data_IF_038072953101
#
_entry.id   IF_038072953101
#
_cell.length_a   1.000
_cell.length_b   1.000
_cell.length_c   1.000
_cell.angle_alpha   90.00
_cell.angle_beta   90.00
_cell.angle_gamma   90.00
#
_symmetry.space_group_name_H-M   'P 1'
#
loop_
_entity.id
_entity.type
_entity.pdbx_description
1 polymer ?
2 polymer ?
3 non-polymer ?
4 water ?
#
# COMPACT_ATOMS: atom_id res chain seq x y z
N UNK A 1 -20.16 -18.92 0.00
CA UNK A 1 -20.25 -20.35 -0.39
C UNK A 1 -18.98 -20.89 -1.02
N UNK A 2 -18.99 -22.16 -1.40
CA UNK A 2 -17.78 -22.76 -1.99
C UNK A 2 -17.36 -22.13 -3.31
N UNK A 3 -18.27 -21.51 -4.04
CA UNK A 3 -17.95 -20.88 -5.31
C UNK A 3 -17.87 -19.36 -5.22
N UNK A 4 -18.04 -18.79 -4.03
CA UNK A 4 -17.92 -17.36 -3.87
C UNK A 4 -18.90 -16.79 -2.86
N UNK A 5 -18.83 -15.48 -2.68
CA UNK A 5 -19.48 -14.79 -1.59
C UNK A 5 -19.73 -13.35 -2.01
N UNK A 6 -20.33 -12.58 -1.10
CA UNK A 6 -20.32 -11.13 -1.25
C UNK A 6 -18.98 -10.53 -0.86
N UNK A 7 -18.11 -11.32 -0.21
CA UNK A 7 -16.74 -10.91 0.04
C UNK A 7 -15.92 -11.02 -1.24
N UNK A 8 -14.82 -10.28 -1.28
CA UNK A 8 -14.14 -9.98 -2.52
C UNK A 8 -12.71 -10.48 -2.50
N UNK A 9 -12.25 -11.21 -3.52
CA UNK A 9 -10.83 -11.50 -3.63
C UNK A 9 -10.03 -10.20 -3.71
N UNK A 10 -8.86 -10.20 -3.08
CA UNK A 10 -7.97 -9.05 -3.10
C UNK A 10 -6.56 -9.52 -3.43
N UNK A 11 -5.88 -8.82 -4.32
CA UNK A 11 -4.58 -9.25 -4.81
C UNK A 11 -3.51 -8.24 -4.44
N UNK A 12 -2.39 -8.75 -3.93
CA UNK A 12 -1.17 -7.97 -3.76
C UNK A 12 -0.06 -8.71 -4.53
N UNK A 13 1.11 -8.08 -4.61
CA UNK A 13 2.22 -8.69 -5.34
C UNK A 13 2.53 -10.08 -4.81
N UNK A 14 2.39 -10.28 -3.50
CA UNK A 14 2.83 -11.51 -2.87
C UNK A 14 1.77 -12.60 -2.86
N UNK A 15 0.54 -12.31 -3.23
CA UNK A 15 -0.51 -13.32 -3.26
C UNK A 15 -1.88 -12.67 -3.23
N UNK A 16 -2.88 -13.48 -2.87
CA UNK A 16 -4.24 -12.98 -2.78
C UNK A 16 -4.93 -13.57 -1.55
N UNK A 17 -6.01 -12.92 -1.16
CA UNK A 17 -6.82 -13.33 -0.02
C UNK A 17 -8.21 -12.74 -0.21
N UNK A 18 -9.16 -13.21 0.59
CA UNK A 18 -10.52 -12.71 0.51
C UNK A 18 -10.68 -11.58 1.53
N UNK A 19 -11.11 -10.42 1.06
CA UNK A 19 -11.34 -9.26 1.90
C UNK A 19 -12.83 -9.17 2.19
N UNK A 20 -13.25 -9.20 3.45
CA UNK A 20 -14.70 -9.06 3.73
C UNK A 20 -15.27 -7.80 3.10
N UNK A 21 -16.51 -7.91 2.64
CA UNK A 21 -17.12 -6.82 1.86
C UNK A 21 -17.17 -5.53 2.66
N UNK A 22 -17.29 -5.62 3.99
CA UNK A 22 -17.46 -4.41 4.80
C UNK A 22 -16.23 -3.52 4.80
N UNK A 23 -15.07 -4.01 4.36
CA UNK A 23 -13.84 -3.25 4.44
C UNK A 23 -13.68 -2.33 3.22
N UNK A 24 -13.13 -1.15 3.47
CA UNK A 24 -12.72 -0.22 2.43
C UNK A 24 -11.21 -0.32 2.25
N UNK A 25 -10.77 -0.30 1.00
CA UNK A 25 -9.34 -0.41 0.69
C UNK A 25 -8.72 0.98 0.73
N UNK A 26 -7.78 1.17 1.64
CA UNK A 26 -7.04 2.43 1.76
C UNK A 26 -5.55 2.20 1.59
N UNK A 27 -5.21 1.18 0.80
CA UNK A 27 -3.80 0.86 0.59
C UNK A 27 -3.07 2.01 -0.08
N UNK A 28 -1.81 2.18 0.28
CA UNK A 28 -0.92 3.14 -0.36
C UNK A 28 0.30 2.36 -0.81
N UNK A 29 0.47 2.23 -2.13
CA UNK A 29 1.70 1.66 -2.66
C UNK A 29 2.77 2.73 -2.71
N UNK A 30 3.98 2.37 -2.31
CA UNK A 30 5.14 3.25 -2.35
C UNK A 30 6.30 2.45 -2.91
N UNK A 31 6.87 2.91 -4.01
CA UNK A 31 8.00 2.25 -4.66
C UNK A 31 9.14 3.24 -4.74
N UNK A 32 10.26 2.90 -4.13
CA UNK A 32 11.49 3.69 -4.25
C UNK A 32 12.23 3.15 -5.47
N UNK A 33 12.37 4.00 -6.48
CA UNK A 33 13.02 3.61 -7.73
C UNK A 33 14.52 3.84 -7.62
N UNK A 34 15.27 3.20 -8.51
CA UNK A 34 16.72 3.28 -8.42
C UNK A 34 17.19 4.68 -8.83
N UNK A 35 18.25 5.12 -8.17
CA UNK A 35 18.81 6.43 -8.41
C UNK A 35 19.95 6.73 -7.47
N UNK A 36 20.94 7.46 -7.96
CA UNK A 36 22.08 7.88 -7.14
C UNK A 36 22.01 9.35 -6.74
N UNK A 37 20.93 10.05 -7.13
CA UNK A 37 20.75 11.44 -6.74
C UNK A 37 20.54 11.53 -5.23
N UNK A 38 20.63 12.75 -4.71
CA UNK A 38 20.47 12.92 -3.26
C UNK A 38 19.08 12.49 -2.81
N UNK A 39 18.06 12.70 -3.63
CA UNK A 39 16.73 12.21 -3.36
C UNK A 39 16.38 11.14 -4.38
N UNK A 40 15.81 10.04 -3.92
CA UNK A 40 15.44 8.96 -4.83
C UNK A 40 14.11 9.27 -5.50
N UNK A 41 13.91 8.81 -6.74
CA UNK A 41 12.59 8.89 -7.35
C UNK A 41 11.67 7.84 -6.75
N UNK A 42 10.39 8.16 -6.66
CA UNK A 42 9.43 7.25 -6.06
C UNK A 42 8.10 7.35 -6.78
N UNK A 43 7.35 6.25 -6.71
CA UNK A 43 5.99 6.18 -7.26
C UNK A 43 5.04 5.85 -6.12
N UNK A 44 3.96 6.60 -6.03
CA UNK A 44 2.93 6.42 -5.00
C UNK A 44 1.62 6.12 -5.70
N UNK A 45 0.93 5.06 -5.27
CA UNK A 45 -0.41 4.76 -5.75
C UNK A 45 -1.33 4.79 -4.55
N UNK A 46 -2.34 5.67 -4.60
CA UNK A 46 -3.31 5.83 -3.54
C UNK A 46 -4.71 5.65 -4.11
N UNK A 47 -5.66 5.44 -3.21
CA UNK A 47 -7.06 5.23 -3.54
C UNK A 47 -7.91 6.26 -2.82
N UNK A 48 -8.96 6.72 -3.51
CA UNK A 48 -9.82 7.75 -2.95
C UNK A 48 -11.24 7.56 -3.48
N UNK A 49 -12.16 8.31 -2.90
CA UNK A 49 -13.54 8.35 -3.35
C UNK A 49 -13.91 9.79 -3.67
N UNK A 50 -14.61 10.00 -4.78
CA UNK A 50 -15.08 11.32 -5.13
C UNK A 50 -16.12 11.79 -4.12
N UNK A 51 -16.03 13.06 -3.73
CA UNK A 51 -17.05 13.65 -2.88
C UNK A 51 -18.34 13.80 -3.67
N UNK A 52 -19.47 13.97 -2.98
CA UNK A 52 -20.74 14.19 -3.69
C UNK A 52 -20.65 15.28 -4.73
N UNK A 53 -21.00 14.95 -5.98
CA UNK A 53 -21.01 15.87 -7.10
C UNK A 53 -19.63 16.36 -7.49
N UNK A 54 -18.59 15.63 -7.12
CA UNK A 54 -17.22 15.94 -7.50
C UNK A 54 -16.81 15.02 -8.66
N UNK A 55 -16.43 15.62 -9.78
CA UNK A 55 -15.93 14.88 -10.91
C UNK A 55 -14.40 14.82 -10.86
N UNK A 56 -13.80 14.14 -11.85
CA UNK A 56 -12.36 13.89 -11.77
C UNK A 56 -11.56 15.17 -11.85
N UNK A 57 -11.84 16.11 -12.77
CA UNK A 57 -11.10 17.38 -12.73
C UNK A 57 -11.21 18.09 -11.39
N UNK A 58 -12.41 18.15 -10.83
CA UNK A 58 -12.58 18.76 -9.51
C UNK A 58 -11.78 18.00 -8.45
N UNK A 59 -11.72 16.67 -8.57
CA UNK A 59 -10.90 15.91 -7.63
C UNK A 59 -9.43 16.31 -7.73
N UNK A 60 -8.92 16.37 -8.97
CA UNK A 60 -7.55 16.87 -9.18
C UNK A 60 -7.39 18.24 -8.56
N UNK A 61 -8.36 19.13 -8.80
CA UNK A 61 -8.32 20.45 -8.18
C UNK A 61 -8.16 20.35 -6.67
N UNK A 62 -8.86 19.40 -6.05
CA UNK A 62 -8.78 19.26 -4.59
C UNK A 62 -7.40 18.77 -4.16
N UNK A 63 -6.79 17.88 -4.95
CA UNK A 63 -5.47 17.37 -4.58
C UNK A 63 -4.40 18.47 -4.73
N UNK A 64 -4.54 19.34 -5.73
CA UNK A 64 -3.58 20.43 -5.88
C UNK A 64 -3.64 21.36 -4.67
N UNK A 65 -4.85 21.64 -4.18
CA UNK A 65 -4.99 22.47 -2.99
C UNK A 65 -4.25 21.88 -1.80
N UNK A 66 -4.29 20.55 -1.65
CA UNK A 66 -3.59 19.92 -0.55
C UNK A 66 -2.07 19.95 -0.76
N UNK A 67 -1.63 19.81 -2.02
CA UNK A 67 -0.22 19.92 -2.32
C UNK A 67 0.33 21.28 -1.92
N UNK A 68 -0.42 22.36 -2.20
CA UNK A 68 0.05 23.70 -1.87
C UNK A 68 0.31 23.84 -0.37
N UNK A 69 -0.44 23.11 0.46
CA UNK A 69 -0.29 23.21 1.90
C UNK A 69 0.92 22.45 2.43
N UNK A 70 1.29 21.34 1.78
CA UNK A 70 2.29 20.44 2.33
C UNK A 70 3.65 20.50 1.66
N UNK A 71 3.73 20.96 0.42
CA UNK A 71 4.97 20.92 -0.37
C UNK A 71 5.47 22.34 -0.62
N UNK A 72 6.75 22.56 -0.34
CA UNK A 72 7.37 23.85 -0.51
C UNK A 72 7.42 24.33 -1.94
N UNK A 73 6.95 25.55 -2.17
CA UNK A 73 7.02 26.21 -3.48
C UNK A 73 6.38 25.37 -4.58
N UNK A 74 5.23 24.78 -4.28
CA UNK A 74 4.54 23.97 -5.28
C UNK A 74 4.00 24.85 -6.40
N UNK A 75 4.31 24.49 -7.64
CA UNK A 75 3.79 25.16 -8.82
C UNK A 75 3.33 24.11 -9.82
N UNK A 76 2.13 24.30 -10.37
CA UNK A 76 1.65 23.42 -11.42
C UNK A 76 2.24 23.89 -12.75
N UNK A 77 2.85 22.96 -13.48
CA UNK A 77 3.50 23.27 -14.75
C UNK A 77 2.67 22.88 -15.95
N UNK A 78 1.85 21.83 -15.82
CA UNK A 78 1.09 21.33 -16.95
C UNK A 78 -0.12 20.57 -16.42
N UNK A 79 -1.14 20.49 -17.26
CA UNK A 79 -2.37 19.77 -16.95
C UNK A 79 -2.94 19.25 -18.25
N UNK A 80 -3.25 17.96 -18.31
CA UNK A 80 -3.60 17.33 -19.58
C UNK A 80 -4.40 16.07 -19.32
N UNK A 81 -5.09 15.56 -20.33
CA UNK A 81 -5.70 14.24 -20.21
C UNK A 81 -4.63 13.17 -20.00
N UNK A 82 -5.08 12.02 -19.50
CA UNK A 82 -4.20 10.88 -19.30
C UNK A 82 -4.98 9.62 -19.63
N UNK A 83 -4.25 8.58 -20.02
CA UNK A 83 -4.84 7.29 -20.36
C UNK A 83 -4.03 6.18 -19.70
N UNK A 84 -4.71 5.32 -18.95
CA UNK A 84 -4.11 4.16 -18.31
C UNK A 84 -4.61 2.92 -19.04
N UNK A 85 -3.68 2.14 -19.59
CA UNK A 85 -4.02 0.99 -20.39
C UNK A 85 -4.42 1.37 -21.80
N UNK A 86 -4.75 0.35 -22.58
CA UNK A 86 -5.17 0.51 -23.96
C UNK A 86 -6.30 -0.46 -24.25
N UNK A 87 -6.88 -0.33 -25.45
CA UNK A 87 -7.94 -1.22 -25.85
C UNK A 87 -9.24 -0.93 -25.14
N UNK A 88 -10.08 -1.96 -25.07
CA UNK A 88 -11.42 -1.78 -24.51
C UNK A 88 -11.37 -1.47 -23.03
N UNK A 89 -10.34 -1.93 -22.33
CA UNK A 89 -10.23 -1.72 -20.89
C UNK A 89 -9.52 -0.43 -20.52
N UNK A 90 -9.17 0.41 -21.50
CA UNK A 90 -8.42 1.62 -21.19
C UNK A 90 -9.23 2.55 -20.29
N UNK A 91 -8.52 3.26 -19.41
CA UNK A 91 -9.11 4.18 -18.46
C UNK A 91 -8.75 5.60 -18.87
N UNK A 92 -9.76 6.44 -19.07
CA UNK A 92 -9.55 7.84 -19.40
C UNK A 92 -9.53 8.66 -18.11
N UNK A 93 -8.46 9.43 -17.92
CA UNK A 93 -8.29 10.22 -16.71
C UNK A 93 -7.67 11.57 -16.96
N UNK A 94 -7.03 12.13 -15.93
CA UNK A 94 -6.42 13.45 -16.01
C UNK A 94 -5.12 13.44 -15.21
N UNK A 95 -4.21 14.34 -15.57
CA UNK A 95 -2.91 14.36 -14.92
C UNK A 95 -2.36 15.78 -14.84
N UNK A 96 -1.42 15.98 -13.93
CA UNK A 96 -0.68 17.22 -13.80
C UNK A 96 0.81 16.93 -13.77
N UNK A 97 1.60 17.95 -14.09
CA UNK A 97 3.02 18.00 -13.81
C UNK A 97 3.28 19.22 -12.94
N UNK A 98 4.18 19.10 -11.98
CA UNK A 98 4.44 20.20 -11.06
C UNK A 98 5.85 20.09 -10.50
N UNK A 99 6.32 21.20 -9.90
CA UNK A 99 7.59 21.22 -9.19
C UNK A 99 7.37 21.68 -7.76
N UNK A 100 8.27 21.24 -6.89
CA UNK A 100 8.32 21.73 -5.51
C UNK A 100 9.72 21.42 -4.98
N UNK A 101 10.00 21.87 -3.77
CA UNK A 101 11.34 21.75 -3.19
C UNK A 101 11.26 20.81 -2.00
N UNK A 102 11.71 19.56 -2.21
CA UNK A 102 11.59 18.52 -1.20
C UNK A 102 12.40 18.87 0.05
N UNK A 103 13.67 19.22 -0.14
CA UNK A 103 14.50 19.73 0.94
C UNK A 103 15.06 21.08 0.57
N UNK A 104 16.38 21.17 0.47
CA UNK A 104 17.02 22.26 -0.27
C UNK A 104 17.08 21.95 -1.76
N UNK A 105 16.35 20.93 -2.21
CA UNK A 105 16.48 20.39 -3.55
C UNK A 105 15.17 20.50 -4.29
N UNK A 106 15.24 20.88 -5.57
CA UNK A 106 14.07 20.94 -6.42
C UNK A 106 13.75 19.56 -6.97
N UNK A 107 12.50 19.12 -6.84
CA UNK A 107 12.06 17.86 -7.39
C UNK A 107 10.82 18.09 -8.24
N UNK A 108 10.46 17.05 -9.00
CA UNK A 108 9.47 17.17 -10.07
C UNK A 108 8.43 16.08 -9.87
N UNK A 109 7.16 16.46 -10.00
CA UNK A 109 6.05 15.63 -9.54
C UNK A 109 5.01 15.50 -10.65
N UNK A 110 4.55 14.26 -10.85
CA UNK A 110 3.38 13.99 -11.69
C UNK A 110 2.29 13.38 -10.81
N UNK A 111 1.04 13.67 -11.16
CA UNK A 111 -0.09 13.00 -10.54
C UNK A 111 -1.13 12.72 -11.61
N UNK A 112 -1.58 11.48 -11.69
CA UNK A 112 -2.57 11.06 -12.68
C UNK A 112 -3.65 10.25 -11.96
N UNK A 113 -4.91 10.61 -12.22
CA UNK A 113 -6.04 9.99 -11.55
C UNK A 113 -6.98 9.33 -12.55
N UNK A 114 -7.54 8.20 -12.15
CA UNK A 114 -8.43 7.41 -13.00
C UNK A 114 -9.51 6.77 -12.16
N UNK A 115 -10.60 6.37 -12.83
CA UNK A 115 -11.65 5.58 -12.19
C UNK A 115 -11.43 4.12 -12.61
N UNK A 116 -10.51 3.44 -11.93
CA UNK A 116 -10.18 2.06 -12.27
C UNK A 116 -11.24 1.12 -11.72
N UNK A 117 -11.44 1.11 -10.41
CA UNK A 117 -12.51 0.37 -9.77
C UNK A 117 -13.78 1.21 -9.76
N UNK A 118 -14.92 0.67 -10.19
CA UNK A 118 -16.14 1.49 -10.26
C UNK A 118 -16.43 2.18 -8.93
N UNK A 119 -16.64 3.50 -9.00
CA UNK A 119 -16.95 4.27 -7.82
C UNK A 119 -15.77 4.65 -6.97
N UNK A 120 -14.56 4.49 -7.48
CA UNK A 120 -13.33 4.83 -6.74
C UNK A 120 -12.37 5.53 -7.68
N UNK A 121 -11.37 6.19 -7.10
CA UNK A 121 -10.34 6.89 -7.85
C UNK A 121 -9.00 6.23 -7.53
N UNK A 122 -8.21 5.99 -8.56
CA UNK A 122 -6.85 5.48 -8.45
C UNK A 122 -5.89 6.58 -8.87
N UNK A 123 -4.95 6.92 -7.99
CA UNK A 123 -4.06 8.06 -8.17
C UNK A 123 -2.63 7.56 -8.23
N UNK A 124 -1.94 7.86 -9.33
CA UNK A 124 -0.51 7.63 -9.46
C UNK A 124 0.23 8.95 -9.25
N UNK A 125 1.14 8.97 -8.29
CA UNK A 125 1.94 10.16 -8.02
C UNK A 125 3.42 9.82 -8.13
N UNK A 126 4.09 10.46 -9.09
CA UNK A 126 5.51 10.25 -9.32
C UNK A 126 6.29 11.43 -8.77
N UNK A 127 7.35 11.15 -8.00
CA UNK A 127 8.26 12.16 -7.50
C UNK A 127 9.64 11.84 -8.03
N UNK A 128 10.27 12.82 -8.71
CA UNK A 128 11.53 12.56 -9.39
C UNK A 128 12.50 13.72 -9.20
N UNK A 129 13.80 13.43 -9.04
CA UNK A 129 14.80 14.51 -9.00
C UNK A 129 15.21 15.02 -10.38
N UNK A 130 14.66 14.44 -11.45
CA UNK A 130 15.11 14.73 -12.80
C UNK A 130 14.05 15.53 -13.55
N UNK A 131 14.39 16.67 -14.14
CA UNK A 131 13.35 17.52 -14.75
C UNK A 131 12.58 16.79 -15.85
N UNK A 132 11.34 17.21 -16.04
CA UNK A 132 10.49 16.64 -17.08
C UNK A 132 10.77 17.33 -18.42
N UNK A 133 11.24 16.56 -19.39
CA UNK A 133 11.35 17.01 -20.77
C UNK A 133 10.50 16.09 -21.65
N UNK A 134 10.55 16.33 -22.97
CA UNK A 134 9.72 15.55 -23.88
C UNK A 134 9.99 14.05 -23.73
N UNK A 135 11.26 13.66 -23.59
CA UNK A 135 11.58 12.26 -23.40
C UNK A 135 10.93 11.71 -22.13
N UNK A 136 10.96 12.49 -21.05
CA UNK A 136 10.40 12.01 -19.80
C UNK A 136 8.88 11.87 -19.89
N UNK A 137 8.22 12.84 -20.54
CA UNK A 137 6.78 12.74 -20.74
C UNK A 137 6.44 11.50 -21.57
N UNK A 138 7.19 11.26 -22.65
CA UNK A 138 6.95 10.08 -23.47
C UNK A 138 7.02 8.81 -22.64
N UNK A 139 8.10 8.65 -21.87
CA UNK A 139 8.26 7.42 -21.10
C UNK A 139 7.18 7.28 -20.03
N UNK A 140 6.75 8.39 -19.43
CA UNK A 140 5.70 8.33 -18.43
C UNK A 140 4.35 7.93 -19.06
N UNK A 141 3.94 8.63 -20.10
CA UNK A 141 2.66 8.29 -20.73
C UNK A 141 2.68 6.92 -21.37
N UNK A 142 3.81 6.51 -21.93
CA UNK A 142 3.92 5.14 -22.45
C UNK A 142 3.75 4.12 -21.33
N UNK A 143 4.35 4.38 -20.16
CA UNK A 143 4.19 3.48 -19.03
C UNK A 143 2.73 3.41 -18.57
N UNK A 144 2.06 4.56 -18.49
CA UNK A 144 0.63 4.56 -18.16
C UNK A 144 -0.16 3.72 -19.16
N UNK A 145 0.13 3.89 -20.45
CA UNK A 145 -0.59 3.13 -21.47
C UNK A 145 -0.37 1.62 -21.32
N UNK A 146 0.73 1.22 -20.70
CA UNK A 146 1.00 -0.20 -20.48
C UNK A 146 0.28 -0.82 -19.30
N UNK A 147 -0.29 0.00 -18.43
CA UNK A 147 -1.09 -0.51 -17.32
C UNK A 147 -2.17 -1.45 -17.84
N UNK A 148 -2.33 -2.59 -17.17
CA UNK A 148 -3.33 -3.58 -17.56
C UNK A 148 -4.39 -3.71 -16.48
N UNK A 149 -5.52 -3.02 -16.60
CA UNK A 149 -6.55 -3.10 -15.57
C UNK A 149 -7.01 -4.54 -15.35
N UNK A 150 -7.40 -4.84 -14.12
CA UNK A 150 -7.90 -6.16 -13.76
C UNK A 150 -9.38 -6.26 -14.12
N UNK B 6 14.89 -6.59 -17.03
CA UNK B 6 15.06 -5.50 -16.01
C UNK B 6 13.71 -4.92 -15.62
N UNK B 7 12.74 -4.96 -16.54
CA UNK B 7 11.35 -4.65 -16.21
C UNK B 7 10.68 -5.93 -15.73
N UNK B 8 9.95 -5.85 -14.62
CA UNK B 8 9.23 -7.02 -14.14
C UNK B 8 7.85 -6.62 -13.62
N UNK B 9 6.89 -7.53 -13.72
CA UNK B 9 5.50 -7.16 -13.42
C UNK B 9 5.28 -6.93 -11.94
N UNK B 10 4.40 -5.98 -11.63
CA UNK B 10 3.93 -5.73 -10.27
C UNK B 10 2.42 -5.65 -10.30
N UNK B 11 1.77 -6.32 -9.35
CA UNK B 11 0.32 -6.45 -9.32
C UNK B 11 -0.27 -5.74 -8.12
N UNK B 12 -1.26 -4.89 -8.38
CA UNK B 12 -2.14 -4.35 -7.36
C UNK B 12 -3.55 -4.84 -7.66
N UNK B 13 -4.47 -4.58 -6.72
CA UNK B 13 -5.86 -5.01 -6.90
C UNK B 13 -6.44 -4.53 -8.21
N UNK B 14 -6.12 -3.29 -8.60
CA UNK B 14 -6.75 -2.64 -9.74
C UNK B 14 -6.15 -3.06 -11.07
N UNK B 15 -5.02 -3.77 -11.06
CA UNK B 15 -4.39 -4.17 -12.29
C UNK B 15 -2.91 -4.33 -12.12
N UNK B 17 1.29 -3.51 -13.73
CA UNK B 17 2.20 -2.63 -14.44
C UNK B 17 3.61 -3.14 -14.21
N UNK B 18 4.58 -2.56 -14.91
CA UNK B 18 5.97 -3.01 -14.80
C UNK B 18 6.75 -2.01 -13.96
N UNK B 19 7.66 -2.51 -13.14
CA UNK B 19 8.61 -1.71 -12.40
C UNK B 19 10.02 -2.22 -12.68
N UNK B 20 11.03 -1.35 -12.56
CA UNK B 20 12.41 -1.83 -12.69
C UNK B 20 12.75 -2.79 -11.56
N UNK B 21 13.51 -3.84 -11.89
CA UNK B 21 13.87 -4.84 -10.90
C UNK B 21 14.52 -4.23 -9.66
N UNK B 22 15.08 -3.03 -9.79
CA UNK B 22 15.85 -2.38 -8.74
C UNK B 22 15.00 -1.76 -7.64
N UNK B 23 13.67 -1.79 -7.76
CA UNK B 23 12.85 -1.00 -6.86
C UNK B 23 12.76 -1.63 -5.48
N UNK B 24 12.44 -0.79 -4.50
CA UNK B 24 12.12 -1.24 -3.15
C UNK B 24 10.64 -0.98 -2.89
N UNK B 25 9.95 -1.99 -2.38
CA UNK B 25 8.51 -1.93 -2.16
C UNK B 25 8.26 -1.52 -0.71
N UNK B 26 7.76 -0.31 -0.51
CA UNK B 26 7.33 0.16 0.80
C UNK B 26 5.81 0.30 0.87
N UNK B 27 5.11 -0.48 0.07
CA UNK B 27 3.65 -0.44 0.06
C UNK B 27 3.11 -0.88 1.42
N UNK B 28 2.03 -0.22 1.85
CA UNK B 28 1.28 -0.60 3.04
C UNK B 28 -0.17 -0.77 2.61
N UNK B 29 -0.66 -2.01 2.68
CA UNK B 29 -2.08 -2.25 2.43
C UNK B 29 -2.85 -1.96 3.70
N UNK B 30 -3.96 -1.25 3.57
CA UNK B 30 -4.77 -0.80 4.70
C UNK B 30 -6.23 -1.07 4.39
N UNK B 31 -6.91 -1.75 5.31
CA UNK B 31 -8.31 -2.12 5.16
C UNK B 31 -9.05 -1.73 6.42
N UNK B 32 -10.07 -0.88 6.27
CA UNK B 32 -10.79 -0.30 7.39
C UNK B 32 -12.29 -0.46 7.18
N UNK B 33 -13.03 -0.49 8.28
CA UNK B 33 -14.49 -0.42 8.25
C UNK B 33 -14.84 1.06 8.40
N UNK B 34 -14.99 1.76 7.28
CA UNK B 34 -15.07 3.20 7.32
C UNK B 34 -16.37 3.65 7.99
N UNK B 35 -16.26 4.70 8.81
CA UNK B 35 -17.34 5.18 9.63
C UNK B 35 -17.40 4.55 11.01
N UNK B 36 -16.88 3.34 11.14
CA UNK B 36 -16.86 2.61 12.41
C UNK B 36 -15.43 2.20 12.78
N UNK B 37 -14.45 3.04 12.44
CA UNK B 37 -13.07 2.71 12.77
C UNK B 37 -12.85 2.62 14.27
N UNK B 38 -13.60 3.41 15.06
CA UNK B 38 -13.35 3.49 16.49
C UNK B 38 -13.83 2.27 17.26
N UNK B 39 -14.61 1.38 16.63
CA UNK B 39 -15.02 0.13 17.27
C UNK B 39 -14.56 -1.11 16.52
N UNK B 40 -14.14 -0.97 15.28
CA UNK B 40 -13.87 -2.09 14.41
C UNK B 40 -12.38 -2.38 14.32
N UNK B 41 -11.99 -3.64 14.10
CA UNK B 41 -10.60 -3.92 13.78
C UNK B 41 -10.24 -3.40 12.40
N UNK B 42 -8.95 -3.09 12.21
CA UNK B 42 -8.41 -2.73 10.92
C UNK B 42 -7.28 -3.70 10.57
N UNK B 43 -7.08 -3.91 9.28
CA UNK B 43 -6.05 -4.81 8.79
C UNK B 43 -4.98 -4.04 8.04
N UNK B 44 -3.75 -4.54 8.11
CA UNK B 44 -2.59 -3.89 7.50
C UNK B 44 -1.64 -4.97 7.01
N UNK B 45 -1.09 -4.77 5.81
CA UNK B 45 -0.01 -5.60 5.30
C UNK B 45 1.15 -4.66 4.95
N UNK B 46 2.33 -4.97 5.47
CA UNK B 46 3.50 -4.14 5.24
C UNK B 46 4.68 -5.04 4.90
N UNK B 47 5.76 -4.41 4.48
CA UNK B 47 6.92 -5.11 3.94
C UNK B 47 8.18 -4.57 4.59
N UNK B 48 9.19 -5.42 4.66
CA UNK B 48 10.48 -5.04 5.23
C UNK B 48 11.53 -5.95 4.65
N UNK B 49 12.79 -5.62 4.92
CA UNK B 49 13.93 -6.40 4.44
C UNK B 49 14.77 -6.84 5.63
N UNK B 50 15.23 -8.09 5.58
CA UNK B 50 16.09 -8.61 6.63
C UNK B 50 17.47 -7.97 6.55
N UNK B 51 18.05 -7.69 7.72
CA UNK B 51 19.44 -7.31 7.78
C UNK B 51 20.32 -8.51 7.43
N UNK B 52 21.56 -8.28 7.01
CA UNK B 52 22.46 -9.41 6.73
C UNK B 52 22.58 -10.34 7.92
N UNK B 53 22.42 -11.64 7.66
CA UNK B 53 22.53 -12.69 8.66
C UNK B 53 21.39 -12.65 9.67
N UNK B 54 20.30 -11.96 9.36
CA UNK B 54 19.15 -11.87 10.24
C UNK B 54 18.09 -12.87 9.81
N UNK B 55 17.71 -13.75 10.73
CA UNK B 55 16.61 -14.68 10.50
C UNK B 55 15.31 -14.08 11.07
N UNK B 56 14.21 -14.77 10.81
CA UNK B 56 12.90 -14.21 11.19
C UNK B 56 12.77 -13.98 12.70
N UNK B 57 13.17 -14.92 13.58
CA UNK B 57 13.08 -14.61 15.02
C UNK B 57 13.84 -13.36 15.41
N UNK B 58 15.07 -13.20 14.89
CA UNK B 58 15.83 -11.99 15.19
C UNK B 58 15.13 -10.76 14.62
N UNK B 59 14.53 -10.88 13.44
CA UNK B 59 13.78 -9.76 12.89
C UNK B 59 12.64 -9.35 13.81
N UNK B 60 11.92 -10.33 14.34
CA UNK B 60 10.78 -10.02 15.21
C UNK B 60 11.26 -9.40 16.51
N UNK B 61 12.35 -9.94 17.09
CA UNK B 61 12.94 -9.30 18.26
C UNK B 61 13.25 -7.84 17.97
N UNK B 62 13.83 -7.56 16.79
CA UNK B 62 14.16 -6.18 16.45
C UNK B 62 12.91 -5.32 16.38
N UNK B 63 11.84 -5.84 15.78
CA UNK B 63 10.60 -5.08 15.68
C UNK B 63 9.97 -4.88 17.06
N UNK B 64 10.02 -5.91 17.91
CA UNK B 64 9.49 -5.77 19.27
C UNK B 64 10.20 -4.64 19.99
N UNK B 65 11.53 -4.55 19.82
CA UNK B 65 12.28 -3.51 20.51
C UNK B 65 11.94 -2.13 19.94
N UNK B 66 11.71 -2.04 18.64
CA UNK B 66 11.32 -0.76 18.05
C UNK B 66 9.99 -0.29 18.62
N UNK B 67 9.03 -1.21 18.77
CA UNK B 67 7.71 -0.82 19.26
C UNK B 67 7.76 -0.44 20.73
N UNK B 68 8.58 -1.15 21.52
CA UNK B 68 8.86 -0.71 22.88
C UNK B 68 9.40 0.72 22.89
N UNK B 69 10.20 1.05 21.88
CA UNK B 69 10.85 2.36 21.82
C UNK B 69 9.89 3.44 21.34
N UNK B 70 9.04 3.13 20.36
CA UNK B 70 8.29 4.16 19.65
C UNK B 70 6.85 4.29 20.12
N UNK B 71 6.23 3.25 20.67
CA UNK B 71 4.81 3.25 20.97
C UNK B 71 4.57 3.46 22.47
N UNK B 72 3.32 3.75 22.80
CA UNK B 72 2.94 4.05 24.16
C UNK B 72 2.77 2.83 25.04
N UNK B 73 3.73 2.60 25.93
CA UNK B 73 3.64 1.51 26.90
C UNK B 73 3.39 0.17 26.21
N UNK B 74 4.19 -0.11 25.19
CA UNK B 74 4.00 -1.32 24.41
C UNK B 74 4.35 -2.55 25.25
N UNK B 75 3.48 -3.56 25.18
CA UNK B 75 3.63 -4.79 25.94
C UNK B 75 3.23 -5.97 25.07
N UNK B 76 4.12 -6.96 24.95
CA UNK B 76 3.82 -8.17 24.19
C UNK B 76 3.07 -9.14 25.09
N UNK B 77 1.92 -9.63 24.60
CA UNK B 77 1.08 -10.53 25.36
C UNK B 77 1.37 -11.99 25.06
N UNK B 78 1.75 -12.31 23.83
CA UNK B 78 1.98 -13.69 23.44
C UNK B 78 2.83 -13.72 22.19
N UNK B 79 3.44 -14.87 21.94
CA UNK B 79 4.26 -15.11 20.75
C UNK B 79 4.12 -16.58 20.40
N UNK B 80 3.86 -16.87 19.13
CA UNK B 80 3.51 -18.22 18.72
C UNK B 80 3.82 -18.38 17.23
N UNK B 81 3.92 -19.62 16.74
CA UNK B 81 4.04 -19.82 15.30
C UNK B 81 2.84 -19.29 14.55
N UNK B 82 3.05 -19.02 13.27
CA UNK B 82 2.00 -18.51 12.39
C UNK B 82 2.19 -19.12 11.01
N UNK B 83 1.08 -19.16 10.26
CA UNK B 83 1.08 -19.73 8.92
C UNK B 83 0.12 -18.95 8.05
N UNK B 84 0.57 -18.61 6.84
CA UNK B 84 -0.26 -17.93 5.85
C UNK B 84 -0.47 -18.89 4.69
N UNK B 85 -1.70 -19.37 4.54
CA UNK B 85 -2.03 -20.36 3.54
C UNK B 85 -2.21 -21.75 4.13
N UNK B 86 -2.69 -22.66 3.29
CA UNK B 86 -2.98 -24.01 3.70
C UNK B 86 -2.37 -25.08 2.81
N UNK B 87 -1.70 -24.69 1.72
CA UNK B 87 -1.05 -25.65 0.84
C UNK B 87 0.40 -25.89 1.22
N UNK B 88 1.06 -26.72 0.41
CA UNK B 88 2.47 -27.00 0.64
C UNK B 88 3.33 -25.74 0.49
N UNK B 89 2.80 -24.69 -0.13
CA UNK B 89 3.53 -23.45 -0.32
C UNK B 89 3.16 -22.39 0.71
N UNK B 90 2.44 -22.77 1.77
CA UNK B 90 2.06 -21.81 2.79
C UNK B 90 3.31 -21.17 3.39
N UNK B 91 3.19 -19.89 3.74
CA UNK B 91 4.26 -19.19 4.42
C UNK B 91 4.29 -19.61 5.90
N UNK B 92 5.48 -19.94 6.39
CA UNK B 92 5.68 -20.36 7.76
C UNK B 92 6.44 -19.25 8.49
N UNK B 93 5.86 -18.73 9.56
CA UNK B 93 6.42 -17.59 10.25
C UNK B 93 6.05 -17.58 11.72
N UNK B 94 5.97 -16.37 12.28
CA UNK B 94 5.63 -16.19 13.68
C UNK B 94 4.63 -15.05 13.81
N UNK B 95 3.97 -15.02 14.96
CA UNK B 95 3.06 -13.93 15.29
C UNK B 95 3.24 -13.55 16.75
N UNK B 96 2.88 -12.31 17.06
CA UNK B 96 2.79 -11.81 18.41
C UNK B 96 1.40 -11.22 18.60
N UNK B 97 1.01 -11.08 19.86
CA UNK B 97 -0.09 -10.23 20.25
C UNK B 97 0.46 -9.21 21.25
N UNK B 98 -0.03 -7.98 21.19
CA UNK B 98 0.52 -6.92 22.02
C UNK B 98 -0.56 -5.88 22.28
N UNK B 99 -0.26 -4.99 23.23
CA UNK B 99 -1.10 -3.85 23.50
C UNK B 99 -0.22 -2.61 23.63
N UNK B 100 -0.79 -1.45 23.31
CA UNK B 100 -0.12 -0.19 23.54
C UNK B 100 -1.19 0.90 23.62
N UNK B 101 -0.77 2.07 24.09
CA UNK B 101 -1.68 3.13 24.48
C UNK B 101 -1.64 4.27 23.46
N UNK B 102 -2.82 4.64 22.97
CA UNK B 102 -2.99 5.81 22.11
C UNK B 102 -4.00 6.73 22.79
N UNK B 103 -3.52 7.79 23.41
CA UNK B 103 -4.39 8.61 24.22
C UNK B 103 -5.02 7.78 25.32
N UNK B 104 -6.35 7.86 25.43
CA UNK B 104 -7.06 7.04 26.40
C UNK B 104 -7.17 5.58 25.97
N UNK B 105 -7.05 5.30 24.67
CA UNK B 105 -7.37 3.99 24.15
C UNK B 105 -6.23 3.00 24.39
N UNK B 106 -6.61 1.77 24.76
CA UNK B 106 -5.68 0.65 24.84
C UNK B 106 -5.82 -0.15 23.56
N UNK B 107 -4.85 0.02 22.66
CA UNK B 107 -4.89 -0.65 21.36
C UNK B 107 -4.41 -2.09 21.52
N UNK B 108 -5.08 -3.00 20.83
CA UNK B 108 -4.72 -4.42 20.82
C UNK B 108 -4.34 -4.81 19.41
N UNK B 109 -3.20 -5.47 19.27
CA UNK B 109 -2.64 -5.78 17.96
C UNK B 109 -2.17 -7.22 17.88
N UNK B 110 -2.40 -7.84 16.73
CA UNK B 110 -1.72 -9.05 16.31
C UNK B 110 -0.84 -8.72 15.11
N UNK B 111 0.36 -9.28 15.09
CA UNK B 111 1.25 -9.10 13.95
C UNK B 111 1.91 -10.43 13.63
N UNK B 112 1.94 -10.78 12.36
CA UNK B 112 2.53 -12.04 11.90
C UNK B 112 3.52 -11.72 10.80
N UNK B 113 4.73 -12.24 10.93
CA UNK B 113 5.81 -11.99 9.99
C UNK B 113 6.20 -13.26 9.27
N UNK B 114 6.42 -13.14 7.96
CA UNK B 114 6.81 -14.25 7.12
C UNK B 114 7.88 -13.78 6.15
N UNK B 115 8.84 -14.65 5.85
CA UNK B 115 9.78 -14.42 4.76
C UNK B 115 9.11 -15.00 3.51
N UNK B 116 8.56 -14.12 2.67
CA UNK B 116 7.85 -14.57 1.49
C UNK B 116 8.80 -14.95 0.36
N UNK B 117 9.86 -14.17 0.19
CA UNK B 117 10.94 -14.46 -0.75
C UNK B 117 12.24 -14.11 -0.05
N UNK B 118 13.36 -14.66 -0.52
CA UNK B 118 14.62 -14.47 0.20
C UNK B 118 14.88 -13.01 0.57
N UNK B 119 15.16 -12.78 1.85
CA UNK B 119 15.52 -11.48 2.36
C UNK B 119 14.38 -10.51 2.58
N UNK B 120 13.15 -10.88 2.23
CA UNK B 120 12.01 -9.98 2.28
C UNK B 120 10.94 -10.50 3.22
N UNK B 121 10.53 -9.66 4.17
CA UNK B 121 9.54 -10.03 5.17
C UNK B 121 8.19 -9.44 4.77
N UNK B 122 7.15 -10.25 4.90
CA UNK B 122 5.77 -9.83 4.72
C UNK B 122 5.09 -9.89 6.08
N UNK B 123 4.44 -8.79 6.48
CA UNK B 123 3.89 -8.64 7.83
C UNK B 123 2.41 -8.35 7.72
N UNK B 124 1.60 -9.20 8.36
CA UNK B 124 0.16 -9.01 8.49
C UNK B 124 -0.14 -8.47 9.88
N UNK B 125 -0.98 -7.43 9.96
CA UNK B 125 -1.31 -6.80 11.23
C UNK B 125 -2.81 -6.60 11.36
N UNK B 126 -3.34 -6.95 12.52
CA UNK B 126 -4.72 -6.64 12.90
C UNK B 126 -4.66 -5.72 14.11
N UNK B 127 -5.40 -4.62 14.05
CA UNK B 127 -5.43 -3.63 15.12
C UNK B 127 -6.87 -3.42 15.55
N UNK B 128 -7.11 -3.41 16.87
CA UNK B 128 -8.46 -3.32 17.42
C UNK B 128 -8.44 -2.33 18.58
N UNK B 129 -9.46 -1.46 18.69
CA UNK B 129 -9.56 -0.54 19.83
C UNK B 129 -10.05 -1.18 21.12
N UNK B 130 -10.35 -2.48 21.09
CA UNK B 130 -10.87 -3.21 22.22
C UNK B 130 -10.13 -4.54 22.32
N UNK B 131 -10.19 -5.21 23.46
CA UNK B 131 -9.52 -6.51 23.57
C UNK B 131 -10.07 -7.51 22.57
N UNK B 132 -9.24 -8.49 22.22
CA UNK B 132 -9.65 -9.48 21.23
C UNK B 132 -10.87 -10.24 21.74
N UNK B 133 -11.79 -10.53 20.83
CA UNK B 133 -12.94 -11.38 21.08
C UNK B 133 -12.98 -12.47 20.01
N UNK B 134 -13.96 -13.38 20.13
CA UNK B 134 -14.03 -14.50 19.19
C UNK B 134 -14.14 -14.00 17.75
N UNK B 135 -14.89 -12.91 17.53
CA UNK B 135 -15.06 -12.40 16.18
C UNK B 135 -13.74 -11.91 15.59
N UNK B 136 -12.97 -11.16 16.38
CA UNK B 136 -11.68 -10.67 15.90
C UNK B 136 -10.71 -11.82 15.67
N UNK B 137 -10.74 -12.83 16.55
CA UNK B 137 -9.86 -13.99 16.38
C UNK B 137 -10.19 -14.75 15.11
N UNK B 138 -11.48 -14.95 14.82
CA UNK B 138 -11.87 -15.64 13.59
C UNK B 138 -11.43 -14.85 12.37
N UNK B 139 -11.63 -13.52 12.39
CA UNK B 139 -11.14 -12.69 11.30
C UNK B 139 -9.64 -12.90 11.07
N UNK B 140 -8.86 -12.81 12.15
CA UNK B 140 -7.42 -13.00 12.07
C UNK B 140 -7.07 -14.36 11.49
N UNK B 141 -7.67 -15.42 12.03
CA UNK B 141 -7.26 -16.76 11.65
C UNK B 141 -7.74 -17.11 10.24
N UNK B 142 -8.93 -16.66 9.86
CA UNK B 142 -9.40 -16.94 8.50
C UNK B 142 -8.61 -16.13 7.48
N UNK B 143 -8.24 -14.90 7.84
CA UNK B 143 -7.42 -14.07 6.95
C UNK B 143 -6.12 -14.78 6.60
N UNK B 144 -5.39 -15.23 7.62
CA UNK B 144 -4.11 -15.89 7.40
C UNK B 144 -4.26 -17.22 6.68
N UNK B 145 -5.25 -18.03 7.09
CA UNK B 145 -5.41 -19.34 6.48
C UNK B 145 -5.79 -19.22 5.00
N UNK B 146 -6.58 -18.21 4.66
CA UNK B 146 -7.04 -18.04 3.29
C UNK B 146 -6.03 -17.43 2.35
N UNK B 147 -4.91 -16.93 2.86
CA UNK B 147 -3.91 -16.32 2.00
C UNK B 147 -3.38 -17.34 1.00
N UNK B 148 -3.31 -16.92 -0.26
CA UNK B 148 -2.82 -17.76 -1.36
C UNK B 148 -1.53 -17.15 -1.88
N UNK B 149 -0.36 -17.62 -1.49
CA UNK B 149 0.89 -17.02 -1.97
C UNK B 149 1.01 -17.11 -3.48
N UNK B 150 1.70 -16.12 -4.05
CA UNK B 150 1.94 -16.07 -5.49
C UNK B 150 3.03 -17.08 -5.86
N UNK B 151 3.19 -17.30 -7.17
CA UNK B 151 4.21 -18.19 -7.72
C UNK B 151 3.75 -19.64 -7.64
#
# INVERSE_FOLDING_TARGET
GPLGSMDRPYRIQEGCFVLPETFTDRSVNIFILEGNERTSPSLNISRDTLKPDEDLPAYIDRQIALMKKNLGQHRVLSRAPAQAGTGNDALMGEQIAATHKSGKTEVYQRQAGFIATPGKVLVFTLTSPRPFDDKADLLWNTWLAGFQPDKNE
GPLGSMDRPYRIQEGXFVLPETFTDRSVNIFILEGNERTSPSLNISRDTLKPDEDLPAYIDRQIALMKKNLGQHRVLSRAPAQAGTGNDALMGEQIAATHKSGKTEVYQRQAGFIATPGKVLVFTLTSPRPFDDKADLLWNTWLAGFQPDKNE
#
